data_IF_878600792985
#
_entry.id   IF_878600792985
#
_cell.length_a   1.000
_cell.length_b   1.000
_cell.length_c   1.000
_cell.angle_alpha   90.00
_cell.angle_beta   90.00
_cell.angle_gamma   90.00
#
_symmetry.space_group_name_H-M   'P 1'
#
loop_
_entity.id
_entity.type
_entity.pdbx_description
1 polymer ?
#
# COMPACT_ATOMS: atom_id res chain seq x y z
N UNK A 1 -29.05 -1.56 -17.07
CA UNK A 1 -28.28 -3.05 -17.28
C UNK A 1 -28.83 -3.61 -16.01
N UNK A 2 -28.60 -4.97 -16.34
CA UNK A 2 -29.22 -6.02 -15.46
C UNK A 2 -27.82 -6.11 -14.45
N UNK A 3 -27.64 -6.37 -12.93
CA UNK A 3 -26.44 -6.95 -12.26
C UNK A 3 -26.31 -8.52 -12.15
N UNK A 4 -25.60 -8.75 -12.33
CA UNK A 4 -24.92 -10.69 -12.46
C UNK A 4 -25.05 -11.13 -10.67
N UNK A 5 -24.94 -12.10 -10.45
CA UNK A 5 -24.54 -12.74 -9.16
C UNK A 5 -23.79 -11.96 -8.67
N UNK A 6 -22.43 -12.13 -9.09
CA UNK A 6 -21.14 -11.01 -8.60
C UNK A 6 -21.60 -9.66 -8.27
N UNK A 7 -21.74 -8.92 -9.15
CA UNK A 7 -22.06 -7.58 -8.97
C UNK A 7 -23.15 -7.49 -7.22
N UNK A 8 -23.94 -8.09 -7.38
CA UNK A 8 -24.96 -8.33 -6.16
C UNK A 8 -24.36 -8.77 -5.26
N UNK A 9 -23.32 -10.13 -5.21
CA UNK A 9 -23.02 -10.19 -3.51
C UNK A 9 -21.29 -9.16 -3.89
N UNK A 10 -20.60 -8.21 -4.46
CA UNK A 10 -19.44 -7.48 -4.17
C UNK A 10 -20.64 -6.11 -3.50
N UNK A 11 -21.75 -5.76 -4.40
CA UNK A 11 -22.36 -4.78 -3.95
C UNK A 11 -22.90 -4.37 -2.07
N UNK A 12 -23.34 -6.01 -1.73
CA UNK A 12 -23.85 -6.63 -0.72
C UNK A 12 -22.16 -6.28 0.28
N UNK A 13 -21.37 -7.31 -0.14
CA UNK A 13 -20.25 -7.13 0.92
C UNK A 13 -19.45 -5.29 1.12
N UNK A 14 -19.64 -4.76 0.10
CA UNK A 14 -19.30 -3.29 0.12
C UNK A 14 -20.35 -2.78 1.03
N UNK A 15 -21.45 -2.73 0.83
CA UNK A 15 -22.51 -2.68 1.87
C UNK A 15 -22.24 -2.48 3.36
N UNK A 16 -22.12 -3.67 3.39
CA UNK A 16 -21.54 -4.44 4.92
C UNK A 16 -20.30 -3.65 5.36
N UNK A 17 -19.46 -3.29 4.58
CA UNK A 17 -18.34 -2.97 4.78
C UNK A 17 -18.42 -1.58 5.13
N UNK A 18 -19.35 -0.62 4.45
CA UNK A 18 -19.58 0.45 4.43
C UNK A 18 -20.30 1.02 5.57
N UNK A 19 -21.41 -0.11 6.07
CA UNK A 19 -22.07 -0.12 7.32
C UNK A 19 -21.11 -0.20 8.42
N UNK A 20 -20.37 -1.26 8.68
CA UNK A 20 -19.53 -1.79 9.50
C UNK A 20 -18.79 -0.66 10.70
N UNK A 21 -19.22 -0.82 11.84
CA UNK A 21 -18.45 0.57 12.79
C UNK A 21 -17.30 -0.77 13.94
N UNK A 22 -16.80 -1.72 13.44
CA UNK A 22 -15.72 -2.49 13.99
C UNK A 22 -14.59 -1.75 13.50
N UNK A 23 -14.14 -1.53 14.50
CA UNK A 23 -12.53 -0.51 13.95
C UNK A 23 -11.42 -1.81 13.69
N UNK A 24 -11.78 -3.09 13.85
CA UNK A 24 -10.68 -3.88 13.20
C UNK A 24 -11.05 -4.59 11.74
N UNK A 25 -12.64 -3.81 11.33
CA UNK A 25 -12.68 -4.07 9.86
C UNK A 25 -12.80 -2.98 9.46
N UNK A 26 -13.09 -1.47 9.81
CA UNK A 26 -13.20 -0.44 9.18
C UNK A 26 -11.86 0.57 10.29
N UNK A 27 -10.61 1.27 9.29
CA UNK A 27 -10.02 1.93 9.66
C UNK A 27 -10.82 3.78 9.15
N UNK A 28 -10.80 3.89 10.40
CA UNK A 28 -11.39 5.70 10.23
C UNK A 28 -10.29 6.74 10.31
N UNK A 29 -9.56 7.34 9.28
CA UNK A 29 -8.75 8.36 9.14
C UNK A 29 -9.45 9.76 9.54
N UNK A 30 -9.46 10.72 10.40
CA UNK A 30 -9.66 12.00 10.63
C UNK A 30 -9.34 13.03 9.20
N UNK A 31 -10.33 13.53 8.89
CA UNK A 31 -10.52 14.61 7.97
C UNK A 31 -10.94 16.14 8.82
N UNK A 32 -9.85 16.71 8.71
CA UNK A 32 -9.78 18.04 9.70
C UNK A 32 -8.56 18.64 9.18
N UNK A 33 -8.73 20.02 9.56
CA UNK A 33 -7.62 21.38 9.55
C UNK A 33 -6.10 21.24 9.80
N UNK A 34 -6.05 19.63 10.61
CA UNK A 34 -4.69 19.43 11.09
C UNK A 34 -4.18 18.09 10.55
N UNK A 35 -4.96 17.34 9.70
CA UNK A 35 -4.92 16.57 8.91
C UNK A 35 -4.61 16.53 6.80
N UNK A 36 -3.70 15.46 6.86
CA UNK A 36 -2.92 15.27 5.27
C UNK A 36 -2.68 14.03 4.98
N UNK A 37 -3.03 13.82 3.76
CA UNK A 37 -3.08 12.64 3.31
C UNK A 37 -2.66 12.66 1.23
N UNK A 38 -1.33 11.80 1.79
CA UNK A 38 -0.80 11.15 0.08
C UNK A 38 -1.55 10.42 0.05
N UNK A 39 -2.03 10.05 -1.13
CA UNK A 39 -2.32 8.89 -1.90
C UNK A 39 -1.85 7.96 -3.05
N UNK A 40 -1.27 6.86 -2.90
CA UNK A 40 -0.87 6.18 -4.18
C UNK A 40 -1.74 4.66 -4.50
N UNK A 41 -1.41 5.12 -5.45
CA UNK A 41 -1.84 3.44 -6.02
C UNK A 41 -0.85 3.36 -7.08
N UNK A 42 -1.67 1.66 -7.76
CA UNK A 42 -0.62 0.77 -8.94
C UNK A 42 0.72 1.39 -9.08
N UNK A 43 1.57 1.25 -8.13
CA UNK A 43 3.04 1.41 -7.87
C UNK A 43 3.91 0.36 -8.98
N UNK A 44 3.36 -0.52 -8.30
CA UNK A 44 4.17 -2.07 -9.01
C UNK A 44 5.26 -1.79 -8.95
N UNK A 45 5.75 -1.86 -7.66
CA UNK A 45 7.55 -2.21 -7.59
C UNK A 45 7.68 -3.57 -7.81
N UNK A 46 8.65 -3.48 -8.64
CA UNK A 46 9.44 -5.26 -9.16
C UNK A 46 10.71 -5.16 -9.37
N UNK A 47 11.73 -6.03 -9.84
CA UNK A 47 12.80 -6.61 -9.50
C UNK A 47 14.08 -5.61 -9.29
N UNK A 48 13.85 -4.25 -10.28
CA UNK A 48 14.91 -3.14 -10.24
C UNK A 48 14.97 -3.69 -11.97
N UNK A 49 14.94 -4.53 -12.06
CA UNK A 49 15.37 -5.14 -13.75
C UNK A 49 14.43 -4.22 -14.87
N UNK A 50 14.91 -4.96 -16.45
CA UNK A 50 14.21 -4.01 -17.11
C UNK A 50 12.67 -4.11 -17.85
N UNK A 51 11.94 -5.15 -16.99
CA UNK A 51 10.73 -5.36 -16.95
C UNK A 51 10.08 -4.38 -15.66
N UNK A 52 10.92 -4.08 -14.96
CA UNK A 52 10.01 -3.35 -13.62
C UNK A 52 10.01 -1.91 -14.03
N UNK A 53 9.11 -1.44 -14.44
CA UNK A 53 8.37 -0.21 -14.59
C UNK A 53 8.29 0.56 -13.30
N UNK A 54 9.00 0.52 -12.44
CA UNK A 54 8.63 1.48 -11.52
C UNK A 54 9.55 1.81 -10.98
N UNK A 55 11.14 1.27 -11.23
CA UNK A 55 12.68 1.44 -11.22
C UNK A 55 13.05 3.23 -11.46
N UNK A 56 11.94 3.46 -12.55
CA UNK A 56 11.99 4.77 -13.34
C UNK A 56 11.77 5.96 -12.58
N UNK A 57 10.57 5.78 -11.24
CA UNK A 57 10.24 6.62 -10.74
C UNK A 57 10.58 6.49 -9.46
N UNK A 58 11.97 5.44 -8.84
CA UNK A 58 12.35 5.78 -7.38
C UNK A 58 12.78 6.98 -6.48
N UNK A 59 13.67 7.61 -7.61
CA UNK A 59 13.84 8.63 -7.00
C UNK A 59 13.04 9.77 -6.94
N UNK A 60 12.14 9.84 -7.52
CA UNK A 60 10.58 10.98 -7.45
C UNK A 60 10.05 10.74 -6.41
N UNK A 61 9.57 9.25 -5.85
CA UNK A 61 9.12 8.61 -5.46
C UNK A 61 10.03 8.67 -4.04
N UNK A 62 10.91 8.69 -3.99
CA UNK A 62 11.94 8.97 -2.63
C UNK A 62 11.94 10.60 -2.09
N UNK A 63 12.07 11.37 -2.86
CA UNK A 63 11.33 13.23 -3.07
C UNK A 63 10.29 12.69 -2.26
N UNK A 64 9.27 12.55 -2.91
CA UNK A 64 7.88 12.59 -2.38
C UNK A 64 7.39 12.30 -0.72
N UNK A 65 8.35 11.02 -1.07
CA UNK A 65 7.84 10.29 0.91
C UNK A 65 8.61 11.37 1.93
N UNK A 66 9.61 11.68 1.41
CA UNK A 66 10.88 12.68 2.21
C UNK A 66 9.88 14.22 2.66
N UNK A 67 9.32 14.58 1.47
CA UNK A 67 8.81 15.71 1.42
C UNK A 67 7.28 15.41 2.25
N UNK A 68 6.26 14.38 1.75
CA UNK A 68 5.68 14.46 3.19
C UNK A 68 5.36 13.72 4.16
N UNK A 69 6.46 13.28 4.55
CA UNK A 69 7.03 12.94 5.92
C UNK A 69 7.25 14.28 7.01
N UNK A 70 8.00 15.29 6.43
CA UNK A 70 8.61 16.32 6.94
C UNK A 70 7.34 17.31 7.33
N UNK A 71 6.19 17.26 6.04
CA UNK A 71 5.42 18.12 6.33
C UNK A 71 3.77 17.85 7.09
N UNK A 72 4.38 16.31 7.39
CA UNK A 72 3.21 15.94 8.31
C UNK A 72 1.88 15.01 8.02
N UNK A 73 2.05 14.59 7.01
CA UNK A 73 0.89 13.74 6.13
C UNK A 73 1.39 12.43 6.75
N UNK A 74 -0.08 11.57 6.34
CA UNK A 74 -0.03 10.29 6.39
C UNK A 74 -0.12 9.57 4.94
N UNK A 75 0.36 8.65 4.58
CA UNK A 75 0.50 8.02 3.59
C UNK A 75 -0.24 7.12 3.35
N UNK A 76 -1.26 6.99 2.20
CA UNK A 76 -2.48 5.57 2.25
C UNK A 76 -2.29 5.15 0.61
N UNK A 77 -1.22 3.71 0.72
CA UNK A 77 -1.05 3.08 -0.13
C UNK A 77 -2.49 2.31 -0.69
N UNK A 78 -3.23 2.56 -1.98
CA UNK A 78 -4.47 1.98 -2.24
C UNK A 78 -4.80 0.39 -2.96
N UNK A 79 -3.55 0.00 -2.59
CA UNK A 79 -2.97 -1.49 -3.56
C UNK A 79 -2.42 -1.50 -4.73
N UNK A 80 -1.96 -2.59 -5.30
CA UNK A 80 -0.89 -2.48 -5.86
C UNK A 80 0.19 -2.20 -5.98
N UNK A 81 0.93 -2.13 -5.02
CA UNK A 81 2.35 -1.64 -4.79
C UNK A 81 3.64 -2.38 -5.24
N UNK A 82 3.23 -3.33 -4.72
CA UNK A 82 3.79 -4.83 -4.92
C UNK A 82 3.70 -6.10 -6.64
N UNK A 83 4.21 -5.90 -7.64
CA UNK A 83 4.08 -6.15 -8.62
C UNK A 83 4.56 -7.79 -8.57
N UNK A 84 3.49 -8.73 -7.96
CA UNK A 84 3.83 -9.70 -7.47
C UNK A 84 3.51 -10.64 -8.18
N UNK A 85 2.82 -10.39 -9.67
CA UNK A 85 2.19 -11.44 -10.88
C UNK A 85 3.50 -11.55 -11.48
N UNK A 86 4.61 -11.19 -11.80
CA UNK A 86 5.74 -10.55 -12.61
C UNK A 86 6.90 -11.19 -12.06
N UNK A 87 7.16 -10.69 -10.29
CA UNK A 87 8.42 -10.86 -9.58
C UNK A 87 7.68 -11.43 -8.46
N UNK A 88 9.39 -12.14 -7.68
CA UNK A 88 9.10 -12.57 -6.42
C UNK A 88 9.50 -11.62 -5.24
N UNK A 89 8.58 -11.91 -4.37
CA UNK A 89 8.73 -10.55 -3.35
C UNK A 89 10.11 -10.44 -2.70
N UNK A 90 11.12 -11.37 -2.45
CA UNK A 90 12.26 -11.23 -2.15
C UNK A 90 12.95 -10.77 -2.78
N UNK A 91 12.98 -10.37 -3.92
CA UNK A 91 13.99 -9.59 -5.43
C UNK A 91 13.47 -8.51 -4.99
N UNK A 92 11.93 -7.76 -4.89
CA UNK A 92 11.36 -6.73 -4.65
C UNK A 92 11.88 -5.98 -3.52
N UNK A 93 12.11 -6.71 -2.04
CA UNK A 93 12.39 -6.81 -1.02
C UNK A 93 13.85 -5.82 -1.28
N UNK A 94 14.48 -7.03 -1.61
CA UNK A 94 15.79 -6.88 -1.79
C UNK A 94 16.25 -5.52 -2.38
N UNK A 95 15.97 -5.48 -3.79
CA UNK A 95 15.62 -3.86 -4.26
C UNK A 95 15.53 -2.93 -3.72
N UNK A 96 14.23 -2.70 -3.37
CA UNK A 96 13.53 -1.18 -2.74
C UNK A 96 13.71 -1.30 -0.66
N UNK A 97 14.39 -2.27 -0.12
CA UNK A 97 14.40 -1.91 1.26
C UNK A 97 15.13 -1.02 1.61
N UNK A 98 16.50 -0.85 1.24
CA UNK A 98 17.18 0.13 1.69
C UNK A 98 17.03 1.77 1.02
N UNK A 99 15.60 1.75 0.54
CA UNK A 99 15.00 2.78 -0.37
C UNK A 99 13.46 3.39 -0.15
N UNK A 100 12.75 2.93 -0.76
CA UNK A 100 11.37 3.11 -0.71
C UNK A 100 10.62 2.48 0.50
N UNK A 101 11.23 1.12 1.07
CA UNK A 101 10.25 0.50 2.14
C UNK A 101 11.37 0.92 3.65
N UNK A 102 12.84 1.98 3.52
CA UNK A 102 12.86 2.36 4.49
C UNK A 102 12.78 3.64 4.84
N UNK A 103 12.39 4.58 4.19
CA UNK A 103 11.42 5.70 4.12
C UNK A 103 10.23 5.87 4.38
N UNK A 104 9.08 4.87 4.12
CA UNK A 104 7.53 4.13 4.42
C UNK A 104 7.98 3.99 6.04
N UNK A 105 8.96 3.26 6.64
CA UNK A 105 9.02 2.30 7.33
C UNK A 105 9.41 3.97 8.60
N UNK A 106 10.66 4.97 8.34
CA UNK A 106 11.04 6.22 8.63
C UNK A 106 9.37 6.99 9.09
N UNK A 107 8.43 7.38 8.70
CA UNK A 107 7.22 7.43 9.00
C UNK A 107 6.84 7.27 10.89
N UNK A 108 6.68 8.49 11.31
CA UNK A 108 5.86 7.98 12.70
C UNK A 108 4.71 6.78 12.42
N UNK A 109 4.90 5.83 13.67
CA UNK A 109 3.68 5.01 14.06
C UNK A 109 2.12 5.79 13.75
N UNK A 110 1.09 4.49 12.72
CA UNK A 110 0.13 5.11 12.21
C UNK A 110 -0.25 6.00 11.20
N UNK A 111 1.14 6.29 10.78
CA UNK A 111 1.25 7.62 9.44
C UNK A 111 1.12 6.66 8.18
N UNK A 112 1.76 5.60 8.08
CA UNK A 112 1.65 4.79 6.91
C UNK A 112 0.11 4.12 6.77
N UNK A 113 -0.60 3.55 5.54
CA UNK A 113 -1.60 2.91 5.63
C UNK A 113 -1.13 2.20 4.21
N UNK A 114 -2.22 1.03 4.44
CA UNK A 114 -2.10 0.71 3.44
C UNK A 114 -3.19 -0.41 2.99
N UNK A 115 -3.87 -0.96 1.95
CA UNK A 115 -5.15 -1.69 1.44
C UNK A 115 -4.83 -2.43 0.42
N UNK A 116 -5.44 -3.85 0.17
CA UNK A 116 -4.96 -4.70 -0.43
C UNK A 116 -5.56 -4.11 -1.88
N UNK A 117 -5.00 -4.30 -2.96
CA UNK A 117 -5.35 -4.63 -4.06
C UNK A 117 -4.96 -6.45 -4.83
N UNK A 118 -5.10 -6.50 -6.03
CA UNK A 118 -5.45 -7.72 -6.73
C UNK A 118 -4.22 -8.00 -7.50
N UNK A 119 -3.00 -7.38 -7.30
CA UNK A 119 -1.85 -7.66 -7.56
C UNK A 119 -1.21 -7.86 -6.31
N UNK A 120 -1.54 -7.67 -5.25
CA UNK A 120 -0.98 -8.18 -4.20
C UNK A 120 -1.67 -9.50 -3.38
N UNK A 121 -1.62 -10.69 -4.33
CA UNK A 121 -2.36 -11.88 -3.68
C UNK A 121 -1.78 -12.55 -3.06
N UNK A 122 -0.43 -12.67 -3.15
CA UNK A 122 0.67 -13.75 -2.61
C UNK A 122 1.44 -13.17 -0.76
N UNK A 123 0.31 -12.35 -0.20
CA UNK A 123 0.10 -11.41 1.12
C UNK A 123 -0.46 -12.70 1.82
N UNK A 124 -0.14 -14.12 1.49
CA UNK A 124 -1.00 -15.20 2.05
C UNK A 124 -0.66 -15.76 3.19
N UNK A 125 0.42 -15.17 4.06
CA UNK A 125 1.10 -15.76 5.03
C UNK A 125 1.67 -14.60 6.00
N UNK A 126 1.51 -13.81 7.32
CA UNK A 126 2.24 -13.28 7.93
C UNK A 126 3.98 -13.52 8.53
N UNK A 127 5.02 -13.44 8.26
CA UNK A 127 5.04 -11.91 8.54
C UNK A 127 6.06 -11.09 7.22
N UNK A 128 5.24 -11.00 6.19
CA UNK A 128 5.38 -10.42 5.08
C UNK A 128 5.62 -8.98 4.81
N UNK A 129 4.64 -8.19 5.17
CA UNK A 129 4.67 -6.83 5.22
C UNK A 129 5.63 -5.96 5.14
N UNK A 130 6.71 -5.56 4.31
CA UNK A 130 7.99 -4.61 4.53
C UNK A 130 8.04 -3.35 4.78
N UNK A 131 6.66 -2.86 4.92
CA UNK A 131 6.64 -2.16 5.82
C UNK A 131 6.12 -1.75 7.35
N UNK A 132 6.04 -2.94 7.65
CA UNK A 132 4.82 -3.24 8.96
C UNK A 132 6.02 -3.92 9.72
N UNK A 133 6.92 -5.14 9.01
CA UNK A 133 7.68 -5.61 9.91
C UNK A 133 9.27 -5.13 10.04
N UNK A 134 9.26 -4.99 11.23
CA UNK A 134 11.11 -4.71 11.26
C UNK A 134 11.81 -5.82 11.71
N UNK A 135 11.18 -7.12 11.35
CA UNK A 135 12.29 -8.38 11.54
C UNK A 135 13.02 -8.70 9.78
N UNK A 136 14.25 -8.76 9.54
CA UNK A 136 15.00 -9.50 8.82
C UNK A 136 13.75 -10.55 7.81
N UNK A 137 13.61 -10.67 7.08
CA UNK A 137 12.69 -11.41 6.07
C UNK A 137 13.60 -12.56 5.71
#
# INVERSE_FOLDING_TARGET
>A
MIMNKNDIAILKRLTELYKSTDQNVVKNLPINVNTKYALFSDLHLGDGGNSDIFVHNEEAMKFALEYYKENGYSIILMGDIEELWQFNFIDIYEKYNNSIYELLRSFQTNKVHRIFGNHDCDWKRPPTDPILCNKEI
#
